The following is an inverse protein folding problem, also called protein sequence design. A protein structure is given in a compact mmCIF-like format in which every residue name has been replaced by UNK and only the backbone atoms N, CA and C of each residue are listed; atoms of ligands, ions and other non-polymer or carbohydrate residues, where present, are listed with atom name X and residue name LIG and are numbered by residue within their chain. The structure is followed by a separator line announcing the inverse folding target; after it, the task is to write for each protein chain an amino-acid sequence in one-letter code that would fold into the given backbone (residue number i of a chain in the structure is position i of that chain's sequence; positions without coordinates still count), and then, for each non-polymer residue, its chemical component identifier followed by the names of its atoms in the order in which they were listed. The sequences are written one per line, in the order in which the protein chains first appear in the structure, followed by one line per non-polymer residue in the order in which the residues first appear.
data_IF_573877207790
#
_entry.id   IF_573877207790
#
_cell.length_a   1.000
_cell.length_b   1.000
_cell.length_c   1.000
_cell.angle_alpha   90.00
_cell.angle_beta   90.00
_cell.angle_gamma   90.00
#
_symmetry.space_group_name_H-M   'P 1'
#
loop_
_entity.id
_entity.type
_entity.pdbx_description
1 polymer ?
#
# COMPACT_ATOMS: atom_id res chain seq x y z
N UNK A 1 -10.75 14.91 -0.80
CA UNK A 1 -11.17 14.11 -1.83
C UNK A 1 -10.92 13.04 -1.79
N UNK A 2 -11.79 11.34 -1.92
CA UNK A 2 -11.29 10.93 -1.54
C UNK A 2 -10.81 10.09 -3.17
N UNK A 3 -10.11 8.57 -2.69
CA UNK A 3 -8.93 8.24 -4.14
C UNK A 3 -10.09 8.18 -5.51
N UNK A 4 -10.59 7.73 -5.43
CA UNK A 4 -12.14 6.98 -6.19
C UNK A 4 -12.64 8.23 -7.23
N UNK A 5 -12.77 9.24 -6.37
CA UNK A 5 -12.94 10.77 -6.87
C UNK A 5 -11.97 11.50 -7.49
N UNK A 6 -10.55 11.31 -7.46
CA UNK A 6 -9.89 11.87 -8.03
C UNK A 6 -9.21 11.23 -9.42
N UNK A 7 -9.24 9.96 -9.21
CA UNK A 7 -8.32 8.81 -10.21
C UNK A 7 -9.58 8.36 -10.55
N UNK A 8 -10.38 7.86 -11.70
CA UNK A 8 -11.31 7.42 -12.08
C UNK A 8 -10.82 6.00 -12.34
N UNK A 9 -11.91 4.97 -12.01
CA UNK A 9 -11.43 3.42 -12.66
C UNK A 9 -11.02 3.21 -14.17
N UNK A 10 -11.37 3.99 -15.43
CA UNK A 10 -11.18 4.15 -16.36
C UNK A 10 -9.54 4.98 -17.07
N UNK A 11 -9.08 5.35 -15.86
CA UNK A 11 -7.65 6.32 -16.26
C UNK A 11 -6.97 5.93 -14.85
N UNK A 12 -5.76 4.90 -15.71
CA UNK A 12 -4.94 4.59 -14.08
C UNK A 12 -4.43 5.67 -14.18
N UNK A 13 -3.98 5.96 -12.74
CA UNK A 13 -2.95 7.32 -12.77
C UNK A 13 -1.55 6.85 -12.74
N UNK A 14 -0.47 7.69 -12.70
CA UNK A 14 0.94 7.77 -12.80
C UNK A 14 1.62 7.56 -11.59
N UNK A 15 2.26 7.09 -11.19
CA UNK A 15 2.69 7.08 -10.22
C UNK A 15 3.16 8.39 -8.88
N UNK A 16 3.65 9.33 -10.27
CA UNK A 16 3.86 10.98 -9.88
C UNK A 16 2.53 11.50 -9.12
N UNK A 17 1.32 10.99 -9.91
CA UNK A 17 0.27 11.54 -9.92
C UNK A 17 -0.14 10.74 -8.46
N UNK A 18 -0.23 9.46 -7.97
CA UNK A 18 -0.22 9.08 -6.47
C UNK A 18 0.18 9.63 -5.41
N UNK A 19 2.01 9.97 -5.81
CA UNK A 19 2.33 10.43 -5.15
C UNK A 19 1.98 11.83 -4.74
N UNK A 20 1.41 12.51 -5.10
CA UNK A 20 1.17 13.83 -5.27
C UNK A 20 0.04 13.61 -4.51
N UNK A 21 -0.56 12.75 -5.15
CA UNK A 21 -2.19 13.34 -4.06
C UNK A 21 -2.21 12.91 -2.64
N UNK A 22 -0.96 11.73 -2.54
CA UNK A 22 -0.69 11.41 -0.87
C UNK A 22 -0.15 12.74 -0.15
N UNK A 23 0.95 13.28 -0.78
CA UNK A 23 1.33 14.43 -0.09
C UNK A 23 2.06 13.99 0.88
N UNK A 24 2.39 13.15 1.16
CA UNK A 24 3.56 12.85 2.19
C UNK A 24 4.59 12.15 2.32
N UNK A 25 5.65 11.95 2.88
CA UNK A 25 7.28 11.30 2.41
C UNK A 25 6.83 10.06 3.06
N UNK A 26 6.19 9.92 3.28
CA UNK A 26 5.93 8.36 4.52
C UNK A 26 5.76 7.32 3.31
N UNK A 27 4.62 8.27 2.30
CA UNK A 27 4.53 7.41 1.39
C UNK A 27 5.94 6.92 0.17
N UNK A 28 6.66 7.72 -0.02
CA UNK A 28 7.56 7.26 -0.83
C UNK A 28 8.69 6.57 0.30
N UNK A 29 8.81 6.66 1.49
CA UNK A 29 9.76 5.64 2.10
C UNK A 29 9.79 4.67 2.18
N UNK A 30 8.22 4.29 2.35
CA UNK A 30 7.51 2.39 2.41
C UNK A 30 7.96 1.88 0.97
N UNK A 31 7.61 2.80 -0.23
CA UNK A 31 7.52 2.31 -1.39
C UNK A 31 9.16 1.96 -1.75
N UNK A 32 10.22 2.78 -1.24
CA UNK A 32 11.42 2.47 -1.72
C UNK A 32 11.87 1.16 -0.44
N UNK A 33 11.53 1.43 0.66
CA UNK A 33 11.85 0.39 1.70
C UNK A 33 11.44 -1.08 0.44
N UNK A 34 10.30 -1.16 0.54
CA UNK A 34 9.39 -2.53 -0.57
C UNK A 34 10.45 -2.74 -1.40
N UNK A 35 10.45 -1.69 -2.81
CA UNK A 35 11.28 -1.91 -3.81
C UNK A 35 12.84 -2.21 -3.39
N UNK A 36 13.33 -1.61 -2.56
CA UNK A 36 15.10 -2.11 -1.91
C UNK A 36 15.18 -3.24 -1.02
N UNK A 37 14.52 -3.37 -0.44
CA UNK A 37 14.82 -4.62 0.80
C UNK A 37 13.97 -6.17 0.36
N UNK A 38 13.17 -5.50 -0.27
CA UNK A 38 12.51 -7.07 -0.49
C UNK A 38 12.11 -7.08 -2.39
N UNK A 39 12.98 -6.46 -2.92
CA UNK A 39 13.04 -6.83 -4.63
C UNK A 39 11.77 -6.52 -5.02
N UNK A 40 11.08 -6.10 -5.02
CA UNK A 40 9.50 -5.83 -5.25
C UNK A 40 9.24 -5.07 -6.01
N UNK A 41 8.74 -5.33 -7.63
CA UNK A 41 7.94 -4.33 -8.01
C UNK A 41 6.69 -4.12 -8.35
N UNK A 42 6.02 -2.86 -7.99
CA UNK A 42 4.74 -2.56 -7.35
C UNK A 42 3.80 -2.97 -8.75
N UNK A 43 2.52 -3.22 -8.31
CA UNK A 43 1.40 -3.25 -9.62
C UNK A 43 0.51 -2.72 -8.99
N UNK A 44 -0.19 -1.32 -10.27
CA UNK A 44 -1.40 -0.53 -9.81
C UNK A 44 -2.49 -1.58 -9.80
N UNK A 45 -3.79 -1.63 -9.37
CA UNK A 45 -5.37 -2.43 -9.45
C UNK A 45 -5.99 -1.20 -8.59
N UNK A 46 -7.21 -1.71 -9.33
CA UNK A 46 -8.64 -0.83 -9.24
C UNK A 46 -9.53 -2.15 -7.94
N UNK A 47 -10.08 -1.03 -7.09
CA UNK A 47 -10.61 -1.56 -6.38
C UNK A 47 -11.97 -1.09 -5.77
N UNK A 48 -13.07 -2.08 -6.26
CA UNK A 48 -14.70 -1.26 -6.00
C UNK A 48 -15.26 -1.52 -4.86
N UNK A 49 -14.58 -1.90 -3.83
CA UNK A 49 -14.74 -2.22 -2.63
C UNK A 49 -15.12 -0.91 -1.89
N UNK A 50 -16.95 -0.95 -0.90
CA UNK A 50 -17.56 0.00 -0.48
C UNK A 50 -17.48 0.41 0.91
N UNK A 51 -16.31 -0.75 1.40
CA UNK A 51 -16.75 -1.01 2.75
C UNK A 51 -15.68 0.21 3.77
N UNK A 52 -16.00 0.39 4.79
CA UNK A 52 -15.63 1.53 5.47
C UNK A 52 -15.29 3.12 4.93
N UNK A 53 -16.76 3.36 4.63
CA UNK A 53 -16.49 4.36 3.99
C UNK A 53 -15.76 5.00 2.70
N UNK A 54 -15.65 3.91 1.93
CA UNK A 54 -14.94 3.65 0.51
C UNK A 54 -13.50 4.01 0.76
N UNK A 55 -12.99 3.54 1.99
CA UNK A 55 -11.69 4.14 2.19
C UNK A 55 -10.85 2.94 1.23
N UNK A 56 -11.50 1.76 0.84
CA UNK A 56 -10.52 0.92 0.33
C UNK A 56 -11.07 0.73 -1.39
N UNK A 57 -11.26 1.81 -1.63
CA UNK A 57 -12.28 1.82 -2.58
C UNK A 57 -11.23 3.07 -3.71
N UNK A 58 -10.63 2.67 -5.13
CA UNK A 58 -10.11 3.04 -6.04
C UNK A 58 -8.51 2.49 -6.37
N UNK A 59 -7.37 3.09 -7.30
CA UNK A 59 -6.84 2.69 -7.34
C UNK A 59 -5.81 2.73 -6.13
N UNK A 60 -4.94 0.98 -6.43
CA UNK A 60 -4.48 0.81 -4.76
C UNK A 60 -2.73 0.26 -5.56
N UNK A 61 -1.89 0.15 -5.09
CA UNK A 61 -0.77 -0.19 -5.15
C UNK A 61 -0.41 -1.56 -4.51
N UNK A 62 -0.33 -2.75 -5.41
CA UNK A 62 0.14 -4.39 -4.77
C UNK A 62 1.46 -4.68 -4.58
N UNK A 63 1.90 -5.11 -3.47
CA UNK A 63 3.40 -5.49 -3.26
C UNK A 63 3.44 -6.71 -3.14
N UNK A 64 4.00 -7.32 -3.81
CA UNK A 64 4.18 -9.10 -4.05
C UNK A 64 5.36 -9.35 -4.22
N UNK A 65 5.33 -10.45 -3.36
CA UNK A 65 6.81 -11.23 -3.93
C UNK A 65 6.20 -12.74 -3.88
N UNK A 66 7.07 -13.35 -5.10
CA UNK A 66 6.60 -14.96 -4.88
C UNK A 66 4.90 -15.13 -5.02
N UNK A 67 4.40 -14.66 -5.71
CA UNK A 67 3.16 -14.38 -5.80
C UNK A 67 2.04 -14.34 -4.46
N UNK A 68 2.97 -13.73 -3.32
CA UNK A 68 2.73 -13.74 -2.17
C UNK A 68 2.32 -12.18 -1.81
N UNK A 69 0.82 -11.71 -1.23
CA UNK A 69 1.31 -10.33 -1.24
C UNK A 69 1.53 -9.91 0.38
N UNK A 70 2.20 -8.82 0.33
CA UNK A 70 3.44 -8.34 1.30
C UNK A 70 2.96 -6.89 2.04
N UNK A 71 2.00 -6.25 1.09
CA UNK A 71 1.44 -5.27 1.36
C UNK A 71 0.95 -4.60 0.30
N UNK A 72 -0.10 -4.14 0.64
CA UNK A 72 -1.06 -3.25 -0.24
C UNK A 72 -1.49 -1.43 0.11
N UNK A 73 -0.89 -0.57 -0.36
CA UNK A 73 -1.05 0.98 -0.42
C UNK A 73 -2.39 1.35 -0.85
N UNK A 74 -3.12 1.89 -0.31
CA UNK A 74 -4.51 2.64 -0.54
C UNK A 74 -4.70 4.18 -0.24
N UNK A 75 -3.94 4.63 -1.61
CA UNK A 75 -3.85 6.46 -1.55
C UNK A 75 -5.17 6.73 -1.39
N UNK A 76 -4.36 8.34 -0.22
CA UNK A 76 -5.44 8.91 0.27
C UNK A 76 -5.08 10.38 0.07
N UNK A 77 -5.99 11.20 0.37
CA UNK A 77 -5.26 12.90 0.15
C UNK A 77 -4.49 13.08 2.05
N UNK A 78 -3.54 13.33 1.80
CA UNK A 78 -2.32 13.50 2.65
C UNK A 78 -2.14 12.42 3.82
N UNK A 79 -2.35 11.30 3.33
CA UNK A 79 -2.03 10.10 4.17
C UNK A 79 -1.96 8.61 3.48
N UNK A 80 -1.69 7.63 3.80
CA UNK A 80 -2.28 6.35 3.35
C UNK A 80 -2.30 5.27 4.11
N UNK A 81 -3.56 4.14 3.67
CA UNK A 81 -4.11 2.94 4.11
C UNK A 81 -2.73 2.13 3.80
N UNK A 82 -2.33 1.32 4.27
CA UNK A 82 -1.34 0.25 4.23
C UNK A 82 -1.83 -1.48 5.25
N UNK A 83 -2.28 -2.06 3.63
CA UNK A 83 -2.95 -3.05 4.67
C UNK A 83 -1.73 -4.43 4.12
N UNK A 84 -0.94 -5.05 5.44
CA UNK A 84 -0.50 -5.86 5.53
C UNK A 84 -1.61 -6.87 5.68
N UNK A 85 -1.78 -8.47 5.17
CA UNK A 85 -2.46 -9.12 5.05
C UNK A 85 -2.91 -9.80 6.57
N UNK A 86 -4.11 -9.31 6.91
CA UNK A 86 -5.08 -9.35 8.32
C UNK A 86 -4.84 -8.10 8.73
N UNK A 87 -3.49 -7.22 8.14
CA UNK A 87 -3.92 -5.87 9.76
C UNK A 87 -3.57 -4.78 8.73
N UNK A 88 -4.56 -3.88 9.16
CA UNK A 88 -4.39 -2.66 8.31
C UNK A 88 -4.26 -1.28 8.94
N UNK A 89 -3.47 -0.99 8.81
CA UNK A 89 -2.51 0.88 8.71
C UNK A 89 -3.38 1.75 8.60
N UNK A 90 -3.60 2.87 9.62
CA UNK A 90 -3.70 4.06 8.75
C UNK A 90 -2.79 4.98 9.04
N UNK A 91 -1.58 5.14 8.20
CA UNK A 91 -0.40 5.76 8.12
C UNK A 91 -0.34 7.41 7.80
N UNK A 92 0.06 7.75 9.28
CA UNK A 92 -0.21 9.06 8.83
C UNK A 92 1.17 9.83 9.87
N UNK A 93 2.00 9.04 10.50
CA UNK A 93 3.20 9.00 11.38
C UNK A 93 4.03 8.10 11.17
N UNK A 94 5.17 8.41 11.47
CA UNK A 94 6.60 7.67 11.77
C UNK A 94 6.37 6.57 12.37
N UNK A 95 5.74 6.47 13.25
CA UNK A 95 5.51 5.73 14.34
C UNK A 95 4.95 4.58 14.06
N UNK A 96 3.65 4.88 13.44
CA UNK A 96 2.92 3.66 12.25
C UNK A 96 3.61 3.04 11.38
N UNK A 97 4.56 3.96 10.77
CA UNK A 97 5.71 3.24 9.56
C UNK A 97 6.45 2.38 10.24
N UNK A 98 6.68 2.65 11.33
CA UNK A 98 7.54 1.53 11.98
C UNK A 98 6.90 0.12 12.17
N UNK A 99 5.71 0.20 12.90
CA UNK A 99 4.78 -0.96 12.88
C UNK A 99 4.42 -1.30 11.29
N UNK A 100 4.09 -1.03 10.47
CA UNK A 100 3.95 -1.07 9.22
C UNK A 100 5.02 -2.05 8.66
N UNK A 101 6.16 -1.97 8.75
CA UNK A 101 7.36 -2.24 8.67
C UNK A 101 7.99 -3.86 9.24
N UNK A 102 7.26 -3.71 10.55
CA UNK A 102 7.69 -4.69 11.10
C UNK A 102 6.42 -5.72 10.72
N UNK A 103 5.50 -5.57 10.46
CA UNK A 103 4.54 -6.31 9.90
C UNK A 103 4.61 -6.95 8.60
N UNK A 104 5.00 -6.48 7.91
CA UNK A 104 5.58 -6.49 6.56
C UNK A 104 6.71 -7.77 6.51
N UNK A 105 7.75 -7.47 7.81
CA UNK A 105 8.92 -8.34 7.64
C UNK A 105 8.26 -9.91 8.52
N UNK A 106 7.73 -9.77 9.55
CA UNK A 106 6.84 -11.03 9.73
C UNK A 106 6.09 -11.70 8.90
N UNK A 107 5.64 -11.01 8.12
CA UNK A 107 4.72 -11.67 7.08
C UNK A 107 5.33 -12.42 6.04
N UNK A 108 6.78 -11.62 5.82
CA UNK A 108 7.75 -12.59 4.79
C UNK A 108 8.17 -13.35 5.30
N UNK A 109 8.58 -13.59 6.49
CA UNK A 109 9.30 -14.39 7.58
C UNK A 109 8.35 -15.88 7.62
N UNK A 110 7.10 -15.58 8.25
CA UNK A 110 5.91 -16.75 7.50
C UNK A 110 5.58 -17.43 6.35
N UNK A 111 6.25 -16.82 5.38
CA UNK A 111 6.09 -17.18 4.02
C UNK A 111 7.28 -18.21 3.84
N UNK A 112 7.98 -17.57 4.47
CA UNK A 112 9.52 -18.25 4.80
C UNK A 112 9.57 -19.70 5.01
N UNK A 113 8.60 -19.52 6.46
CA UNK A 113 9.11 -20.60 7.63
C UNK A 113 7.84 -21.53 6.80
N UNK A 114 7.06 -21.66 5.84
CA UNK A 114 6.21 -22.59 5.54
C UNK A 114 6.78 -23.05 4.09
N UNK A 115 8.40 -23.25 4.07
CA UNK A 115 8.61 -23.81 3.10
C UNK A 115 8.82 -25.08 3.65
N UNK A 116 8.87 -25.54 4.72
CA UNK A 116 9.43 -26.39 5.77
C UNK A 116 8.61 -27.90 5.15
#
# INVERSE_FOLDING_TARGET
MLNYEVFNKETQPTESEIKDFVGTELFTDLDNHLRENYKIKPKLAYSGCAMDNNIWRGWNIKYQKSGKSLCTIYPQQGYFMALVPGKPFEVRSKDIMGEVKLAIEMRKDETSTKKK
#
